data_IF_422528858352
#
_entry.id   IF_422528858352
#
_cell.length_a   1.000
_cell.length_b   1.000
_cell.length_c   1.000
_cell.angle_alpha   90.00
_cell.angle_beta   90.00
_cell.angle_gamma   90.00
#
_symmetry.space_group_name_H-M   'P 1'
#
loop_
_entity.id
_entity.type
_entity.pdbx_description
1 polymer ?
#
# COMPACT_ATOMS: atom_id res chain seq x y z
N UNK A 1 6.14 -16.36 -5.32
CA UNK A 1 6.41 -16.72 -3.62
C UNK A 1 5.22 -15.23 -3.66
N UNK A 2 4.54 -15.85 -1.80
CA UNK A 2 3.70 -14.76 -1.21
C UNK A 2 4.31 -14.17 -0.36
N UNK A 3 4.04 -13.03 0.00
CA UNK A 3 4.32 -12.47 1.51
C UNK A 3 3.68 -11.75 2.45
N UNK A 4 3.55 -12.05 2.80
CA UNK A 4 2.79 -10.65 4.39
C UNK A 4 2.62 -9.30 4.26
N UNK A 5 2.39 -8.25 3.89
CA UNK A 5 2.74 -6.79 4.16
C UNK A 5 1.01 -6.32 4.51
N UNK A 6 1.86 -5.75 5.88
CA UNK A 6 0.93 -4.64 6.67
C UNK A 6 1.35 -3.09 6.95
N UNK A 7 0.27 -2.58 6.62
CA UNK A 7 0.67 -0.87 7.17
C UNK A 7 -0.38 -0.46 7.83
N UNK A 8 0.32 0.46 8.73
CA UNK A 8 -0.82 1.21 9.82
C UNK A 8 -0.41 3.04 9.65
N UNK A 9 -1.33 3.88 9.44
CA UNK A 9 -1.45 5.00 9.72
C UNK A 9 -1.91 5.59 10.78
N UNK A 10 -1.45 6.55 11.86
CA UNK A 10 -2.51 7.40 12.53
C UNK A 10 -2.35 8.73 12.28
N UNK A 11 -3.43 9.48 12.17
CA UNK A 11 -3.50 11.02 11.93
C UNK A 11 -5.33 11.28 13.24
N UNK A 12 -4.58 12.57 13.45
CA UNK A 12 -5.06 13.10 14.67
C UNK A 12 -6.98 13.79 13.58
N UNK A 13 -7.81 13.20 14.50
CA UNK A 13 -9.81 13.16 13.67
C UNK A 13 -10.03 14.45 14.12
N UNK A 14 -10.99 15.32 13.13
CA UNK A 14 -11.50 16.42 13.86
C UNK A 14 -13.36 15.88 13.31
N UNK A 15 -14.34 16.02 13.93
CA UNK A 15 -15.93 16.20 13.68
C UNK A 15 -16.21 16.62 12.31
N UNK A 16 -15.30 17.61 11.56
CA UNK A 16 -15.96 18.21 10.73
C UNK A 16 -16.29 17.57 9.17
N UNK A 17 -15.42 16.10 9.08
CA UNK A 17 -15.48 16.09 7.25
C UNK A 17 -15.36 14.77 8.10
N UNK A 18 -15.89 13.75 8.33
CA UNK A 18 -15.68 12.32 8.70
C UNK A 18 -15.41 11.40 7.44
N UNK A 19 -16.54 11.68 7.11
CA UNK A 19 -15.81 10.66 5.03
C UNK A 19 -15.15 11.07 4.45
N UNK A 20 -14.39 12.03 4.24
CA UNK A 20 -13.25 12.71 3.73
C UNK A 20 -11.86 12.08 4.14
N UNK A 21 -12.17 12.73 5.44
CA UNK A 21 -10.79 12.42 6.45
C UNK A 21 -10.47 10.47 6.26
N UNK A 22 -11.82 9.66 6.52
CA UNK A 22 -11.63 8.34 6.51
C UNK A 22 -10.62 7.66 4.79
N UNK A 23 -11.09 8.28 3.68
CA UNK A 23 -10.93 8.24 2.68
C UNK A 23 -9.52 8.82 1.79
N UNK A 24 -9.30 10.11 2.87
CA UNK A 24 -7.80 10.47 2.51
C UNK A 24 -6.87 9.49 3.36
N UNK A 25 -6.91 8.79 4.93
CA UNK A 25 -5.97 7.72 5.09
C UNK A 25 -5.94 6.51 4.47
N UNK A 26 -7.23 6.20 4.05
CA UNK A 26 -7.24 4.63 3.39
C UNK A 26 -6.43 4.95 2.29
N UNK A 27 -6.07 6.05 1.52
CA UNK A 27 -5.73 6.08 0.33
C UNK A 27 -4.04 6.58 0.78
N UNK A 28 -3.53 7.06 1.77
CA UNK A 28 -2.42 6.81 2.53
C UNK A 28 -1.92 5.47 2.34
N UNK A 29 -2.84 4.83 3.12
CA UNK A 29 -2.70 3.07 3.54
C UNK A 29 -2.46 2.46 2.28
N UNK A 30 -3.58 2.79 0.95
CA UNK A 30 -2.72 1.93 -0.23
C UNK A 30 -2.02 2.43 -0.83
N UNK A 31 -1.30 3.44 -0.80
CA UNK A 31 -0.21 3.97 -1.36
C UNK A 31 1.19 2.94 -0.67
N UNK A 32 1.33 3.17 0.74
CA UNK A 32 2.14 2.59 1.41
C UNK A 32 1.95 0.67 0.91
N UNK A 33 1.06 0.11 1.16
CA UNK A 33 1.29 -1.25 0.76
C UNK A 33 1.59 -2.04 -0.48
N UNK A 34 1.17 -0.53 -1.54
CA UNK A 34 1.47 -1.10 -2.85
C UNK A 34 3.28 -0.91 -2.85
N UNK A 35 3.91 0.24 -2.28
CA UNK A 35 5.11 0.71 -2.57
C UNK A 35 6.17 -0.52 -1.38
N UNK A 36 5.51 -1.09 -0.38
CA UNK A 36 6.35 -2.16 0.51
C UNK A 36 5.78 -3.39 -0.65
N UNK A 37 4.82 -3.80 -1.22
CA UNK A 37 4.56 -4.81 -2.14
C UNK A 37 5.39 -4.76 -3.42
N UNK A 38 5.85 -3.42 -4.02
CA UNK A 38 6.86 -3.74 -4.82
C UNK A 38 8.28 -3.85 -4.39
N UNK A 39 8.65 -3.30 -2.93
CA UNK A 39 9.59 -3.63 -2.46
C UNK A 39 9.99 -5.31 -1.72
N UNK A 40 8.82 -5.86 -1.44
CA UNK A 40 9.01 -6.80 -1.85
C UNK A 40 9.46 -8.10 -2.71
N UNK A 41 9.01 -6.84 -3.63
CA UNK A 41 9.55 -7.97 -5.09
C UNK A 41 7.88 -8.68 -5.96
N UNK A 42 6.83 -8.00 -5.37
CA UNK A 42 5.45 -8.77 -5.44
C UNK A 42 5.08 -7.44 -6.24
N UNK A 43 4.08 -7.39 -7.17
CA UNK A 43 3.36 -6.50 -8.49
C UNK A 43 1.80 -6.38 -7.96
N UNK A 44 1.09 -7.37 -7.14
CA UNK A 44 0.06 -7.27 -6.97
C UNK A 44 -0.41 -7.62 -5.27
N UNK A 45 -1.41 -6.99 -4.52
CA UNK A 45 -1.80 -7.49 -3.42
C UNK A 45 -3.26 -7.98 -3.16
N UNK A 46 -3.51 -9.05 -2.48
CA UNK A 46 -4.77 -10.28 -2.25
C UNK A 46 -5.03 -10.30 -1.29
N UNK A 47 -5.89 -10.50 -0.98
CA UNK A 47 -6.78 -10.76 0.32
C UNK A 47 -6.51 -9.81 1.10
N UNK A 48 -7.06 -8.47 0.67
CA UNK A 48 -6.30 -7.33 1.39
C UNK A 48 -7.54 -6.98 2.63
N UNK A 49 -7.34 -6.52 3.64
CA UNK A 49 -8.21 -6.22 4.77
C UNK A 49 -8.16 -4.85 5.69
N UNK A 50 -9.08 -4.11 6.14
CA UNK A 50 -8.80 -3.21 6.39
C UNK A 50 -9.98 -2.59 7.59
N UNK A 51 -8.73 -2.21 8.15
CA UNK A 51 -9.48 -2.26 10.53
C UNK A 51 -9.78 -0.39 10.02
N UNK A 52 -10.33 -0.06 10.94
CA UNK A 52 -10.29 0.98 11.56
C UNK A 52 -10.65 1.11 13.02
N UNK A 53 -9.30 1.78 13.79
CA UNK A 53 -9.64 2.04 15.49
C UNK A 53 -9.47 3.25 15.55
N UNK A 54 -10.13 3.67 17.10
CA UNK A 54 -10.28 5.05 17.45
C UNK A 54 -9.34 4.57 18.70
N UNK A 55 -7.88 5.61 18.53
CA UNK A 55 -6.80 5.40 19.97
C UNK A 55 -6.81 6.53 20.27
N UNK A 56 -6.94 6.77 21.69
CA UNK A 56 -6.78 7.93 22.58
C UNK A 56 -8.10 8.30 23.38
N UNK A 57 -7.83 8.58 24.61
CA UNK A 57 -9.41 8.97 25.54
C UNK A 57 -9.70 10.08 25.00
N UNK A 58 -8.62 11.22 24.72
CA UNK A 58 -9.58 12.39 25.07
C UNK A 58 -9.30 13.54 23.46
N UNK A 59 -8.36 12.87 22.78
CA UNK A 59 -8.53 13.43 21.17
C UNK A 59 -8.40 12.50 20.28
N UNK A 60 -9.85 11.76 19.67
CA UNK A 60 -10.08 11.51 18.79
C UNK A 60 -8.99 10.87 17.61
N UNK A 61 -7.89 10.06 17.62
CA UNK A 61 -7.18 9.97 16.53
C UNK A 61 -7.79 8.43 15.52
N UNK A 62 -7.82 8.61 14.61
CA UNK A 62 -8.27 7.68 13.79
C UNK A 62 -7.41 6.91 12.91
N UNK A 63 -6.76 5.45 13.85
CA UNK A 63 -6.12 4.74 13.02
C UNK A 63 -6.68 3.76 11.72
N UNK A 64 -5.90 3.42 10.94
CA UNK A 64 -5.78 2.36 9.91
C UNK A 64 -5.00 1.67 9.71
N UNK A 65 -5.52 0.28 9.83
CA UNK A 65 -4.77 -0.55 9.47
C UNK A 65 -4.92 -1.31 8.33
N UNK A 66 -4.04 -1.67 7.46
CA UNK A 66 -4.01 -2.91 6.02
C UNK A 66 -3.47 -3.68 6.22
N UNK A 67 -3.96 -4.92 6.22
CA UNK A 67 -3.11 -6.16 5.97
C UNK A 67 -3.87 -6.73 4.42
N UNK A 68 -2.22 -7.35 3.71
CA UNK A 68 -2.55 -8.07 3.03
C UNK A 68 -1.51 -9.34 2.33
N UNK A 69 -1.89 -9.56 1.23
CA UNK A 69 -0.94 -11.02 0.72
C UNK A 69 -0.04 -10.23 -0.29
N UNK A 70 1.05 -9.45 -0.27
CA UNK A 70 1.99 -9.38 -2.18
C UNK A 70 2.46 -10.66 -2.80
N UNK A 71 2.24 -10.84 -4.00
CA UNK A 71 2.22 -11.92 -4.57
C UNK A 71 2.74 -10.95 -5.62
N UNK A 72 3.29 -12.29 -7.05
CA UNK A 72 4.03 -11.83 -8.28
C UNK A 72 3.14 -12.46 -9.29
N UNK A 73 2.38 -11.71 -9.98
CA UNK A 73 2.02 -12.34 -10.85
C UNK A 73 2.94 -12.78 -12.32
N UNK A 74 2.76 -14.26 -12.31
CA UNK A 74 3.70 -14.32 -13.52
C UNK A 74 3.17 -14.25 -14.90
N UNK A 75 1.65 -14.83 -14.91
CA UNK A 75 0.75 -14.62 -16.53
C UNK A 75 0.30 -13.21 -16.59
N UNK A 76 1.37 -12.43 -17.03
CA UNK A 76 0.51 -11.05 -17.11
C UNK A 76 -0.15 -10.69 -18.37
N UNK A 77 0.03 -12.15 -19.43
CA UNK A 77 0.00 -11.95 -20.88
C UNK A 77 -2.04 -11.80 -20.71
N UNK A 78 -2.34 -11.84 -19.42
CA UNK A 78 -3.95 -11.93 -19.61
C UNK A 78 -4.38 -10.75 -19.27
N UNK A 79 -3.49 -9.41 -18.46
CA UNK A 79 -4.00 -8.40 -18.80
C UNK A 79 -3.77 -7.50 -19.70
N UNK A 80 -4.30 -6.51 -20.34
CA UNK A 80 -4.05 -5.28 -21.30
C UNK A 80 -2.77 -4.66 -21.11
N UNK A 81 -2.55 -4.63 -22.85
CA UNK A 81 -0.53 -4.75 -23.03
C UNK A 81 -0.07 -3.34 -22.31
N UNK A 82 -0.99 -2.31 -22.35
CA UNK A 82 -0.18 -1.20 -21.80
C UNK A 82 -0.18 -1.19 -20.15
N UNK A 83 -1.09 -2.27 -19.26
CA UNK A 83 -1.02 -2.73 -18.05
C UNK A 83 0.20 -3.29 -17.33
N UNK A 84 1.11 -3.98 -18.45
CA UNK A 84 1.59 -4.92 -18.18
C UNK A 84 3.60 -3.96 -18.58
N UNK A 85 3.12 -3.21 -19.58
CA UNK A 85 3.94 -2.19 -19.56
C UNK A 85 4.47 -1.13 -18.51
N UNK A 86 3.12 -1.04 -17.99
CA UNK A 86 3.36 -0.01 -16.65
C UNK A 86 4.00 -0.74 -15.26
N UNK A 87 3.63 -2.01 -15.35
CA UNK A 87 4.37 -3.10 -13.86
C UNK A 87 5.43 -3.19 -14.17
N UNK A 88 5.92 -3.57 -15.87
CA UNK A 88 7.75 -3.25 -15.85
C UNK A 88 8.35 -2.70 -15.74
N UNK A 89 8.21 -0.79 -16.42
CA UNK A 89 8.08 -0.09 -15.49
C UNK A 89 8.72 0.30 -14.08
N UNK A 90 7.43 0.02 -13.11
CA UNK A 90 7.31 0.16 -12.07
C UNK A 90 8.34 -0.86 -11.42
N UNK A 91 8.27 -2.44 -11.57
CA UNK A 91 9.30 -2.97 -11.24
C UNK A 91 10.69 -2.49 -11.49
N UNK A 92 10.87 -1.84 -12.96
CA UNK A 92 12.34 -1.72 -13.01
C UNK A 92 12.72 -0.04 -12.18
N UNK A 93 11.69 1.04 -11.99
CA UNK A 93 12.14 1.76 -11.11
C UNK A 93 12.33 1.46 -9.76
N UNK A 94 11.81 0.47 -8.93
CA UNK A 94 11.78 -0.26 -7.76
C UNK A 94 13.16 -0.62 -7.80
N UNK A 95 13.55 -1.44 -8.71
CA UNK A 95 15.16 -2.24 -8.54
C UNK A 95 16.54 -1.08 -8.80
N UNK A 96 16.04 -0.25 -9.84
CA UNK A 96 16.85 0.83 -9.48
C UNK A 96 16.84 1.87 -8.34
N UNK A 97 15.93 2.07 -7.83
CA UNK A 97 15.80 2.80 -6.49
C UNK A 97 16.53 2.44 -5.20
N UNK A 98 16.34 0.96 -4.89
CA UNK A 98 16.98 -0.28 -4.38
C UNK A 98 18.55 -0.25 -4.65
N UNK A 99 19.08 0.00 -5.88
CA UNK A 99 20.21 0.27 -5.92
C UNK A 99 21.12 1.40 -5.22
N UNK A 100 20.35 2.72 -5.80
CA UNK A 100 20.73 3.50 -5.09
C UNK A 100 20.99 3.84 -3.72
N UNK A 101 19.76 4.02 -3.35
CA UNK A 101 20.01 3.26 -1.90
C UNK A 101 21.05 2.77 -0.49
N UNK A 102 21.67 1.73 -2.02
CA UNK A 102 23.31 1.37 -1.33
C UNK A 102 24.06 2.01 -1.38
N UNK A 103 24.05 3.24 -1.77
CA UNK A 103 24.98 4.56 -1.83
C UNK A 103 24.77 5.52 -0.63
N UNK A 104 23.83 5.66 -0.20
CA UNK A 104 23.48 6.54 0.83
C UNK A 104 24.32 6.39 1.98
#
# INVERSE_FOLDING_TARGET
MARSVNVFYNGSYSNRHERDARASRENMCFAQIRIQTLNLGGNAVIATDIDFSEVGAAKGMLMVCMAGTAIKLNNTDILEKEKTEILDKLSYANQRLKELSKFD
#
